data_IF_130357904553
#
_entry.id   IF_130357904553
#
_cell.length_a   1.000
_cell.length_b   1.000
_cell.length_c   1.000
_cell.angle_alpha   90.00
_cell.angle_beta   90.00
_cell.angle_gamma   90.00
#
_symmetry.space_group_name_H-M   'P 1'
#
loop_
_entity.id
_entity.type
_entity.pdbx_description
1 polymer ?
#
# COMPACT_ATOMS: atom_id res chain seq x y z
N UNK A 1 -12.50 -1.29 -9.20
CA UNK A 1 -11.75 -1.57 -10.02
C UNK A 1 -11.85 -1.09 -11.55
N UNK A 2 -10.53 -0.84 -12.17
CA UNK A 2 -10.62 -0.09 -13.26
C UNK A 2 -10.25 -0.44 -14.75
N UNK A 3 -10.51 -0.41 -15.55
CA UNK A 3 -9.57 -0.65 -16.78
C UNK A 3 -8.38 0.58 -17.10
N UNK A 4 -7.38 0.06 -17.92
CA UNK A 4 -6.64 0.69 -18.60
C UNK A 4 -6.34 2.15 -19.34
N UNK A 5 -7.54 1.84 -19.78
CA UNK A 5 -8.41 3.45 -20.72
C UNK A 5 -8.26 4.57 -19.35
N UNK A 6 -9.69 3.96 -18.68
CA UNK A 6 -10.11 4.92 -17.59
C UNK A 6 -8.50 5.25 -16.61
N UNK A 7 -7.29 4.06 -15.94
CA UNK A 7 -6.43 4.85 -15.26
C UNK A 7 -5.25 6.01 -16.43
N UNK A 8 -5.32 5.45 -17.73
CA UNK A 8 -4.85 6.19 -18.30
C UNK A 8 -5.16 8.35 -18.25
N UNK A 9 -6.08 8.09 -17.87
CA UNK A 9 -7.47 9.42 -18.16
C UNK A 9 -7.46 9.74 -17.40
N UNK A 10 -6.85 9.05 -16.19
CA UNK A 10 -6.54 9.98 -14.75
C UNK A 10 -5.34 10.54 -14.45
N UNK A 11 -4.68 10.02 -14.59
CA UNK A 11 -2.94 9.70 -14.25
C UNK A 11 -2.48 10.79 -15.36
N UNK A 12 -3.07 10.47 -16.82
CA UNK A 12 -2.77 11.58 -17.68
C UNK A 12 -1.39 10.42 -18.34
N UNK A 13 -1.03 9.04 -17.64
CA UNK A 13 0.25 8.60 -18.59
C UNK A 13 -0.33 7.70 -19.50
N UNK A 14 0.64 7.26 -20.64
CA UNK A 14 0.17 6.12 -21.51
C UNK A 14 -0.37 4.90 -21.30
N UNK A 15 -0.46 3.91 -21.87
CA UNK A 15 -1.44 2.47 -21.73
C UNK A 15 0.52 1.85 -21.93
N UNK A 16 1.38 2.28 -22.71
CA UNK A 16 3.12 1.97 -22.47
C UNK A 16 3.34 2.35 -21.32
N UNK A 17 3.24 3.43 -20.94
CA UNK A 17 3.95 3.56 -19.55
C UNK A 17 3.72 3.06 -18.28
N UNK A 18 1.83 2.30 -17.85
CA UNK A 18 1.53 2.05 -17.24
C UNK A 18 1.81 0.57 -17.54
N UNK A 19 2.06 -0.47 -18.41
CA UNK A 19 2.49 -1.88 -18.58
C UNK A 19 3.88 -1.72 -18.77
N UNK A 20 4.87 -0.74 -19.05
CA UNK A 20 6.50 -1.12 -18.36
C UNK A 20 6.63 -0.90 -17.06
N UNK A 21 5.55 0.41 -15.95
CA UNK A 21 5.93 0.31 -15.09
C UNK A 21 5.32 -1.39 -14.29
N UNK A 22 4.27 -1.74 -14.41
CA UNK A 22 4.07 -3.07 -14.05
C UNK A 22 4.96 -3.94 -14.23
N UNK A 23 5.47 -3.96 -15.64
CA UNK A 23 7.06 -5.09 -16.13
C UNK A 23 8.08 -4.88 -15.39
N UNK A 24 8.22 -3.25 -14.83
CA UNK A 24 9.23 -3.66 -13.72
C UNK A 24 8.93 -3.44 -12.44
N UNK A 25 7.66 -4.32 -11.74
CA UNK A 25 7.60 -4.63 -11.20
C UNK A 25 6.87 -3.47 -9.99
N UNK A 26 6.97 -2.51 -10.52
CA UNK A 26 6.32 -0.96 -9.38
C UNK A 26 4.57 -1.07 -8.86
N UNK A 27 3.64 -1.99 -9.35
CA UNK A 27 2.27 -2.33 -9.01
C UNK A 27 2.11 -3.42 -9.82
N UNK A 28 1.21 -4.02 -9.08
CA UNK A 28 0.63 -5.36 -9.55
C UNK A 28 -0.66 -5.43 -9.53
N UNK A 29 -1.41 -4.70 -10.58
CA UNK A 29 -3.37 -4.82 -10.41
C UNK A 29 -3.60 -6.02 -10.86
N UNK A 30 -4.78 -6.28 -10.46
CA UNK A 30 -5.61 -7.32 -10.38
C UNK A 30 -6.19 -7.75 -11.92
N UNK A 31 -6.14 -9.17 -11.83
CA UNK A 31 -6.68 -9.51 -13.75
C UNK A 31 -8.01 -10.63 -13.62
N UNK A 32 -8.90 -10.20 -14.07
CA UNK A 32 -10.17 -10.79 -14.31
C UNK A 32 -9.85 -11.93 -14.37
N UNK A 33 -10.95 -13.58 -14.58
CA UNK A 33 -10.88 -14.58 -15.59
C UNK A 33 -10.67 -14.59 -17.07
N UNK A 34 -10.61 -13.22 -17.46
CA UNK A 34 -10.28 -13.28 -19.02
C UNK A 34 -8.91 -12.60 -19.17
N UNK A 35 -8.38 -12.05 -18.25
CA UNK A 35 -6.85 -11.80 -18.38
C UNK A 35 -6.60 -10.28 -18.30
N UNK A 36 -7.64 -9.37 -18.40
CA UNK A 36 -7.70 -8.19 -18.16
C UNK A 36 -7.23 -7.58 -17.25
N UNK A 37 -6.82 -6.93 -17.38
CA UNK A 37 -6.14 -5.99 -16.02
C UNK A 37 -7.36 -4.73 -15.61
N UNK A 38 -7.05 -4.77 -14.44
CA UNK A 38 -8.16 -4.09 -13.44
C UNK A 38 -7.51 -3.06 -12.38
N UNK A 39 -7.19 -2.26 -12.28
CA UNK A 39 -6.67 -1.26 -11.12
C UNK A 39 -7.65 -0.41 -10.43
N UNK A 40 -7.08 -0.60 -9.20
CA UNK A 40 -7.62 -0.27 -7.83
C UNK A 40 -7.38 1.18 -7.86
N UNK A 41 -7.82 1.98 -6.60
CA UNK A 41 -7.60 3.66 -6.39
C UNK A 41 -6.20 3.49 -6.12
N UNK A 42 -5.95 2.92 -4.87
CA UNK A 42 -4.77 2.05 -4.56
C UNK A 42 -3.53 2.13 -6.04
N UNK A 43 -3.23 1.37 -7.35
CA UNK A 43 -2.81 1.66 -8.34
C UNK A 43 -2.41 2.84 -9.08
N UNK A 44 -4.22 3.12 -8.89
CA UNK A 44 -3.20 4.98 -9.53
C UNK A 44 -3.07 5.96 -9.13
N UNK A 45 -3.09 5.84 -7.44
CA UNK A 45 -2.04 6.63 -6.65
C UNK A 45 -0.77 6.48 -6.41
N UNK A 46 -0.22 5.24 -6.34
CA UNK A 46 0.75 4.51 -6.99
C UNK A 46 1.57 5.02 -8.44
N UNK A 47 0.59 4.93 -9.79
CA UNK A 47 0.97 5.38 -10.96
C UNK A 47 1.42 6.97 -10.99
N UNK A 48 0.59 7.27 -10.19
CA UNK A 48 0.62 9.61 -9.63
C UNK A 48 1.77 9.58 -9.23
N UNK A 49 2.13 8.86 -8.36
CA UNK A 49 2.91 8.84 -7.24
C UNK A 49 4.70 8.56 -8.47
N UNK A 50 4.19 7.81 -9.34
CA UNK A 50 5.15 7.49 -9.99
C UNK A 50 5.70 8.43 -11.18
N UNK A 51 4.54 9.35 -11.71
CA UNK A 51 4.68 10.09 -12.71
C UNK A 51 5.28 11.51 -12.01
N UNK A 52 5.06 11.61 -10.41
CA UNK A 52 5.32 13.13 -10.37
C UNK A 52 7.48 12.82 -9.95
N UNK A 53 7.27 11.15 -9.21
CA UNK A 53 8.99 11.01 -9.07
C UNK A 53 9.85 11.36 -10.29
N UNK A 54 9.25 11.09 -11.61
CA UNK A 54 9.81 11.07 -12.93
C UNK A 54 10.07 12.22 -12.98
N UNK A 55 8.61 13.76 -12.69
CA UNK A 55 9.10 14.28 -12.90
C UNK A 55 9.82 15.31 -11.95
N UNK A 56 10.41 14.85 -11.11
CA UNK A 56 11.31 15.48 -9.88
C UNK A 56 12.82 15.19 -10.68
N UNK A 57 13.06 14.48 -11.52
CA UNK A 57 14.15 14.13 -12.06
C UNK A 57 14.17 12.70 -11.02
N UNK A 58 14.07 11.77 -10.78
CA UNK A 58 14.31 10.65 -10.13
C UNK A 58 13.99 9.41 -11.16
N UNK A 59 15.33 8.52 -11.51
CA UNK A 59 15.33 7.40 -12.09
C UNK A 59 14.01 6.27 -11.63
N UNK A 60 13.72 5.80 -12.75
CA UNK A 60 12.81 4.68 -12.07
C UNK A 60 13.14 3.44 -11.29
N UNK A 61 14.79 3.21 -11.10
CA UNK A 61 15.80 2.48 -10.15
C UNK A 61 14.93 3.32 -8.43
N UNK A 62 15.72 4.34 -8.94
CA UNK A 62 15.20 4.97 -7.38
C UNK A 62 13.96 5.22 -6.63
N UNK A 63 12.83 5.42 -8.08
CA UNK A 63 11.15 5.34 -8.03
C UNK A 63 11.45 3.99 -6.73
N UNK A 64 12.01 2.88 -7.45
CA UNK A 64 11.36 1.36 -7.13
C UNK A 64 12.04 1.22 -5.62
N UNK A 65 13.07 1.59 -5.51
CA UNK A 65 13.78 1.10 -3.65
C UNK A 65 13.10 2.35 -2.86
N UNK A 66 12.54 3.29 -3.39
CA UNK A 66 11.96 4.55 -2.76
C UNK A 66 10.49 3.54 -2.02
N UNK A 67 10.26 3.04 -2.94
CA UNK A 67 8.31 2.72 -2.71
C UNK A 67 8.88 0.86 -2.09
N UNK A 68 9.83 0.69 -2.18
CA UNK A 68 10.12 -0.74 -1.24
C UNK A 68 10.24 -0.53 0.13
N UNK A 69 10.68 0.72 0.49
CA UNK A 69 11.36 1.41 1.44
C UNK A 69 9.85 1.85 2.49
N UNK A 70 8.86 2.42 1.84
CA UNK A 70 7.69 3.19 1.93
C UNK A 70 6.55 1.37 2.44
N UNK A 71 6.93 0.66 1.75
CA UNK A 71 6.13 -0.33 2.01
C UNK A 71 6.64 -1.32 3.30
N UNK A 72 8.18 -1.01 3.55
CA UNK A 72 8.49 -1.97 4.48
C UNK A 72 7.99 -0.83 6.08
N UNK A 73 8.22 0.38 5.89
CA UNK A 73 7.95 1.14 6.94
C UNK A 73 6.55 1.07 7.53
N UNK A 74 5.36 1.38 6.55
CA UNK A 74 4.07 0.79 6.69
C UNK A 74 3.76 -0.70 7.42
N UNK A 75 4.69 -1.45 6.86
CA UNK A 75 4.48 -3.06 7.46
C UNK A 75 5.02 -2.85 8.93
N UNK A 76 6.18 -2.41 9.48
CA UNK A 76 6.72 -1.88 10.77
C UNK A 76 5.46 -1.22 11.44
N UNK A 77 4.97 0.01 11.11
CA UNK A 77 4.06 0.86 12.15
C UNK A 77 2.93 0.07 12.50
N UNK A 78 2.39 -1.07 11.32
CA UNK A 78 1.32 -1.97 11.48
C UNK A 78 1.33 -2.55 12.72
N UNK A 79 2.54 -3.66 12.46
CA UNK A 79 3.31 -4.58 13.27
C UNK A 79 3.30 -3.73 14.64
N UNK A 80 3.60 -2.70 14.82
CA UNK A 80 3.90 -1.85 16.14
C UNK A 80 2.65 -1.67 16.58
N UNK A 81 1.37 -1.33 15.57
CA UNK A 81 -0.17 -1.20 16.28
C UNK A 81 -0.46 -2.39 16.91
N UNK A 82 -0.56 -3.62 16.13
CA UNK A 82 -0.98 -4.64 16.61
C UNK A 82 -0.19 -4.79 17.83
N UNK A 83 1.00 -5.27 18.13
CA UNK A 83 1.45 -5.35 18.81
C UNK A 83 1.38 -4.48 20.38
N UNK A 84 1.04 -3.37 20.26
CA UNK A 84 0.38 -2.63 21.34
C UNK A 84 -0.93 -2.92 21.77
N UNK A 85 -1.63 -3.16 20.87
CA UNK A 85 -2.92 -3.96 20.99
C UNK A 85 -3.22 -5.41 21.25
N UNK A 86 -2.24 -5.93 21.50
CA UNK A 86 -2.27 -7.02 22.23
C UNK A 86 -1.65 -6.98 23.49
N UNK A 87 -0.61 -6.30 23.67
CA UNK A 87 -0.09 -5.89 25.09
C UNK A 87 -0.93 -5.55 26.01
N UNK A 88 -1.65 -4.02 25.10
CA UNK A 88 -2.29 -3.50 26.19
C UNK A 88 -3.87 -4.69 26.49
N UNK A 89 -4.06 -5.48 26.03
CA UNK A 89 -5.43 -6.37 26.12
C UNK A 89 -4.94 -7.87 27.22
N UNK A 90 -3.45 -7.75 27.26
CA UNK A 90 -2.81 -8.59 28.14
C UNK A 90 -2.61 -8.07 29.44
N UNK A 91 -2.04 -6.44 29.95
CA UNK A 91 -2.64 -5.83 30.71
C UNK A 91 -3.42 -5.63 31.40
N UNK A 92 -4.89 -4.85 30.25
CA UNK A 92 -6.27 -4.26 31.00
C UNK A 92 -6.58 -5.93 31.83
N UNK A 93 -6.84 -7.01 31.23
CA UNK A 93 -7.47 -8.37 32.33
C UNK A 93 -6.99 -8.33 33.14
N UNK A 94 -5.93 -7.46 33.98
CA UNK A 94 -5.03 -7.19 35.21
C UNK A 94 -6.12 -6.57 36.43
N UNK A 95 -7.42 -5.58 36.14
CA UNK A 95 -7.79 -4.89 36.45
C UNK A 95 -9.18 -5.73 37.62
N UNK A 96 -9.48 -6.70 37.38
CA UNK A 96 -10.28 -6.98 37.87
C UNK A 96 -10.47 -8.34 39.30
N UNK A 97 -9.01 -8.40 39.61
CA UNK A 97 -8.68 -9.04 41.08
C UNK A 97 -8.34 -7.95 42.30
N UNK A 98 -9.49 -6.91 42.61
CA UNK A 98 -8.92 -5.87 43.61
C UNK A 98 -10.39 -6.61 44.22
N UNK A 99 -9.69 -7.81 45.11
CA UNK A 99 -10.86 -8.35 46.01
C UNK A 99 -11.16 -7.32 47.60
N UNK A 100 -12.25 -6.32 46.84
CA UNK A 100 -13.11 -5.96 48.56
C UNK A 100 -13.69 -6.92 49.58
N UNK A 101 -13.01 -6.86 50.40
CA UNK A 101 -13.60 -8.01 51.41
C UNK A 101 -14.96 -7.57 51.65
N UNK A 102 -15.53 -8.27 51.51
CA UNK A 102 -17.21 -8.35 52.60
C UNK A 102 -17.15 -8.82 54.00
N UNK A 103 -17.55 -7.96 54.61
CA UNK A 103 -17.86 -8.23 55.85
C UNK A 103 -18.05 -9.39 56.60
#
# INVERSE_FOLDING_TARGET
>A
MLSIGTACTITGLTARQIRYYESQGLLKPHRTAGGQRQFSMNDVDVLLAIKDDLAAGYTLGQVKERRASERNNNLSDEKARVLLRDEMLRTAGFLNDTEFPRN
#
